data_IF_588728408123
#
_entry.id   IF_588728408123
#
_cell.length_a   1.000
_cell.length_b   1.000
_cell.length_c   1.000
_cell.angle_alpha   90.00
_cell.angle_beta   90.00
_cell.angle_gamma   90.00
#
_symmetry.space_group_name_H-M   'P 1'
#
loop_
_entity.id
_entity.type
_entity.pdbx_description
1 polymer ?
#
# COMPACT_ATOMS: atom_id res chain seq x y z
N UNK A 1 -4.00 -12.05 13.50
CA UNK A 1 -4.16 -10.74 13.09
C UNK A 1 -4.36 -10.62 11.82
N UNK A 2 -5.36 -9.82 11.34
CA UNK A 2 -5.81 -10.10 10.22
C UNK A 2 -5.27 -9.16 8.79
N UNK A 3 -4.21 -10.12 7.78
CA UNK A 3 -3.50 -9.76 7.25
C UNK A 3 -4.51 -9.54 5.82
N UNK A 4 -5.65 -9.74 5.71
CA UNK A 4 -6.60 -9.01 4.52
C UNK A 4 -6.69 -7.96 5.20
N UNK A 5 -7.09 -7.75 6.07
CA UNK A 5 -7.09 -5.78 6.30
C UNK A 5 -6.17 -4.99 6.36
N UNK A 6 -4.92 -5.60 6.42
CA UNK A 6 -3.76 -4.84 6.25
C UNK A 6 -3.44 -4.85 4.81
N UNK A 7 -3.47 -5.85 3.67
CA UNK A 7 -3.26 -5.72 2.78
C UNK A 7 -4.57 -5.02 1.89
N UNK A 8 -5.53 -4.99 2.24
CA UNK A 8 -6.79 -3.90 1.72
C UNK A 8 -6.82 -2.70 1.93
N UNK A 9 -5.61 -2.25 3.05
CA UNK A 9 -5.72 -0.73 3.87
C UNK A 9 -3.94 -0.32 2.90
N UNK A 10 -3.51 -1.11 2.66
CA UNK A 10 -2.01 -1.19 2.12
C UNK A 10 -2.31 -0.96 0.20
N UNK A 11 -3.36 -1.78 -0.08
CA UNK A 11 -3.95 -1.62 -2.00
C UNK A 11 -4.93 -0.35 -2.09
N UNK A 12 -5.57 0.39 -1.19
CA UNK A 12 -6.28 1.24 -0.87
C UNK A 12 -5.65 2.32 -1.11
N UNK A 13 -4.38 2.22 -0.15
CA UNK A 13 -3.29 3.59 0.32
C UNK A 13 -2.75 3.83 -1.26
N UNK A 14 -2.55 2.65 -1.83
CA UNK A 14 -1.43 2.28 -2.98
C UNK A 14 -2.34 2.94 -4.11
N UNK A 15 -3.74 2.58 -4.28
CA UNK A 15 -4.65 2.75 -5.28
C UNK A 15 -4.97 4.91 -5.21
N UNK A 16 -5.07 5.08 -3.54
CA UNK A 16 -5.31 6.13 -4.01
C UNK A 16 -4.53 6.60 -4.29
N UNK A 17 -3.01 7.15 -4.06
CA UNK A 17 -1.80 7.55 -4.48
C UNK A 17 -1.92 7.53 -5.82
N UNK A 18 -1.67 6.19 -6.66
CA UNK A 18 -1.85 6.35 -8.20
C UNK A 18 -2.94 6.86 -9.07
N UNK A 19 -3.91 6.54 -8.26
CA UNK A 19 -5.12 8.01 -9.10
C UNK A 19 -4.50 9.00 -8.55
N UNK A 20 -3.91 9.78 -7.69
CA UNK A 20 -3.77 10.91 -7.63
C UNK A 20 -2.26 11.61 -8.20
N UNK A 21 -1.84 10.52 -9.39
CA UNK A 21 -0.72 10.45 -9.80
C UNK A 21 0.69 11.31 -9.14
N UNK A 22 0.87 10.30 -7.95
CA UNK A 22 2.09 10.29 -6.98
C UNK A 22 3.18 8.91 -8.06
N UNK A 23 4.22 9.59 -7.66
CA UNK A 23 5.65 9.04 -8.26
C UNK A 23 5.12 7.33 -7.51
N UNK A 24 5.84 6.85 -8.50
CA UNK A 24 6.09 5.14 -8.33
C UNK A 24 6.33 4.51 -7.00
N UNK A 25 7.79 4.99 -6.52
CA UNK A 25 8.72 4.52 -5.81
C UNK A 25 7.83 5.21 -4.29
N UNK A 26 7.20 6.31 -4.07
CA UNK A 26 6.27 6.65 -3.08
C UNK A 26 5.07 6.03 -2.75
N UNK A 27 4.39 5.21 -3.76
CA UNK A 27 3.59 4.50 -3.52
C UNK A 27 3.72 2.89 -3.43
N UNK A 28 5.31 2.47 -4.20
CA UNK A 28 5.89 0.92 -3.24
C UNK A 28 6.15 1.78 -1.36
N UNK A 29 6.64 2.49 -1.40
CA UNK A 29 6.95 3.16 -0.16
C UNK A 29 5.98 3.25 1.38
N UNK A 30 4.83 3.46 0.72
CA UNK A 30 3.59 3.84 1.02
C UNK A 30 2.86 2.29 1.50
N UNK A 31 2.56 1.44 0.43
CA UNK A 31 2.17 0.07 0.34
C UNK A 31 2.87 -0.61 1.51
N UNK A 32 4.40 -0.83 1.11
CA UNK A 32 5.29 -1.69 1.83
C UNK A 32 5.60 -1.41 3.22
N UNK A 33 5.55 -0.13 3.50
CA UNK A 33 5.78 0.45 4.93
C UNK A 33 4.35 0.24 5.74
N UNK A 34 2.89 -0.16 5.04
CA UNK A 34 1.65 -0.71 6.10
C UNK A 34 1.51 -2.11 6.32
N UNK A 35 2.50 -3.00 5.03
CA UNK A 35 2.48 -3.94 5.36
C UNK A 35 3.34 -4.74 5.91
N UNK A 36 4.93 -4.06 6.26
CA UNK A 36 5.51 -4.32 7.29
C UNK A 36 5.14 -4.00 8.82
N UNK A 37 4.34 -3.39 8.98
CA UNK A 37 3.35 -3.60 10.46
C UNK A 37 3.08 -4.96 10.78
N UNK A 38 2.68 -5.55 9.23
CA UNK A 38 2.02 -7.23 9.99
C UNK A 38 3.79 -8.43 10.81
N UNK A 39 4.69 -7.62 10.70
CA UNK A 39 6.02 -8.03 10.98
C UNK A 39 6.64 -9.33 10.02
N UNK A 40 6.05 -9.44 8.85
CA UNK A 40 6.30 -10.76 8.02
C UNK A 40 7.23 -10.45 7.85
N UNK A 41 8.10 -11.80 6.84
CA UNK A 41 9.58 -11.64 6.31
C UNK A 41 9.29 -10.89 5.17
N UNK A 42 8.22 -11.27 3.78
CA UNK A 42 8.32 -10.57 2.88
C UNK A 42 7.42 -9.86 2.97
N UNK A 43 7.49 -8.40 2.37
CA UNK A 43 6.56 -7.66 1.91
C UNK A 43 6.69 -6.95 0.44
N UNK A 44 6.13 -7.36 -0.80
CA UNK A 44 6.66 -6.31 -1.99
C UNK A 44 5.36 -5.66 -1.92
N UNK A 45 5.85 -4.78 -2.96
CA UNK A 45 5.12 -3.71 -3.56
C UNK A 45 5.52 -2.85 -4.94
N UNK A 46 4.82 -3.60 -6.16
CA UNK A 46 4.88 -3.08 -7.59
C UNK A 46 4.30 -1.99 -8.00
N UNK A 47 4.68 -0.98 -8.16
CA UNK A 47 3.51 0.22 -8.91
C UNK A 47 3.93 0.45 -10.21
N UNK A 48 3.19 -0.21 -11.30
CA UNK A 48 2.93 0.38 -12.40
C UNK A 48 2.02 1.95 -12.87
N UNK A 49 2.16 2.40 -14.44
CA UNK A 49 1.52 3.54 -14.22
C UNK A 49 0.23 2.95 -14.52
N UNK A 50 -0.30 2.05 -14.90
CA UNK A 50 -1.98 1.48 -14.98
C UNK A 50 -2.46 -0.33 -13.77
N UNK A 51 -1.04 -0.09 -12.97
CA UNK A 51 -1.45 -1.51 -11.91
C UNK A 51 -0.85 -1.34 -10.65
N UNK A 52 -1.06 -2.10 -9.30
CA UNK A 52 -0.78 -1.99 -8.19
C UNK A 52 -0.11 -3.46 -8.15
N UNK A 53 0.57 -4.10 -7.77
CA UNK A 53 0.70 -5.54 -7.20
C UNK A 53 1.26 -5.26 -5.84
N UNK A 54 0.46 -5.93 -5.03
CA UNK A 54 1.24 -6.21 -3.37
C UNK A 54 1.02 -7.78 -3.17
N UNK A 55 2.24 -8.41 -2.32
CA UNK A 55 2.66 -9.29 -1.77
C UNK A 55 2.74 -9.31 -0.45
N UNK A 56 2.56 -10.63 0.34
CA UNK A 56 2.91 -10.85 1.92
C UNK A 56 2.74 -12.49 1.76
N UNK A 57 4.21 -12.56 2.09
CA UNK A 57 4.49 -13.57 2.24
C UNK A 57 5.15 -14.15 3.36
N UNK A 58 5.18 -15.37 4.01
CA UNK A 58 5.76 -16.28 5.31
C UNK A 58 5.78 -17.38 5.04
N UNK A 59 7.20 -18.10 5.49
CA UNK A 59 7.21 -19.87 5.79
C UNK A 59 5.81 -20.45 6.42
N UNK A 60 5.39 -19.58 7.13
CA UNK A 60 4.07 -20.44 8.14
C UNK A 60 2.55 -19.84 7.59
N UNK A 61 2.13 -19.29 6.11
CA UNK A 61 1.47 -19.22 5.76
C UNK A 61 1.14 -19.23 4.05
N UNK A 62 -0.14 -19.03 3.12
CA UNK A 62 0.32 -19.10 1.81
C UNK A 62 0.27 -17.43 1.78
N UNK A 63 0.73 -17.23 0.64
CA UNK A 63 1.22 -16.14 -0.12
C UNK A 63 0.21 -15.51 -0.50
N UNK A 64 -0.43 -13.70 -0.11
CA UNK A 64 -1.46 -13.28 -0.46
C UNK A 64 -1.06 -12.59 -1.47
N UNK A 65 -1.19 -12.82 -2.51
CA UNK A 65 -1.04 -11.52 -3.81
C UNK A 65 -2.20 -10.47 -4.28
N UNK A 66 -2.43 -9.53 -4.47
CA UNK A 66 -3.29 -8.21 -4.74
C UNK A 66 -2.77 -7.97 -6.22
N UNK A 67 -3.84 -7.60 -6.59
CA UNK A 67 -3.55 -6.74 -8.54
C UNK A 67 -4.67 -6.08 -8.24
N UNK A 68 -4.55 -4.80 -8.44
CA UNK A 68 -5.36 -3.59 -8.63
C UNK A 68 -5.12 -3.21 -10.13
N UNK A 69 -5.87 -2.88 -10.61
CA UNK A 69 -6.26 -1.87 -12.07
C UNK A 69 -6.16 -0.77 -11.19
N UNK A 70 -5.52 0.19 -11.69
CA UNK A 70 -6.37 2.04 -11.90
C UNK A 70 -6.71 2.48 -13.02
N UNK A 71 -7.45 2.58 -13.17
CA UNK A 71 -8.57 3.23 -14.13
C UNK A 71 -8.75 4.56 -14.68
N UNK A 72 -8.32 5.66 -13.26
CA UNK A 72 -8.92 6.87 -13.01
C UNK A 72 -7.73 7.77 -12.66
N UNK A 73 -7.26 9.03 -13.43
CA UNK A 73 -6.05 9.30 -12.95
C UNK A 73 -6.24 11.11 -13.20
N UNK A 74 -6.11 11.63 -11.79
CA UNK A 74 -6.29 13.31 -11.83
C UNK A 74 -4.77 13.59 -10.43
N UNK A 75 -4.10 14.52 -11.06
CA UNK A 75 -3.14 15.54 -9.72
C UNK A 75 -3.86 15.98 -8.83
N UNK A 76 -3.56 14.92 -7.94
CA UNK A 76 -4.56 16.09 -6.42
C UNK A 76 -3.39 15.44 -5.51
N UNK A 77 -2.70 16.53 -5.59
CA UNK A 77 -1.01 16.13 -4.07
C UNK A 77 -1.98 16.27 -2.62
N UNK A 78 -2.58 16.63 -2.22
CA UNK A 78 -3.67 17.00 -1.14
C UNK A 78 -3.81 15.21 -0.50
N UNK A 79 -4.65 14.60 -1.75
CA UNK A 79 -4.55 12.90 -1.65
C UNK A 79 -3.34 12.11 -1.20
N UNK A 80 -2.30 12.66 -2.08
CA UNK A 80 -0.72 11.84 -1.66
C UNK A 80 -0.48 12.38 -0.31
N UNK A 81 -0.45 13.54 -0.08
CA UNK A 81 0.31 14.29 1.31
C UNK A 81 -1.01 13.17 2.45
N UNK A 82 -2.20 13.20 2.63
CA UNK A 82 -2.63 12.99 3.74
C UNK A 82 -2.84 11.85 3.79
N UNK A 83 -2.70 10.57 2.51
CA UNK A 83 -2.10 9.18 2.88
C UNK A 83 -1.17 8.85 3.15
N UNK A 84 0.12 9.27 2.64
CA UNK A 84 1.47 9.38 3.22
C UNK A 84 1.61 9.56 4.68
N UNK A 85 0.35 11.65 5.48
CA UNK A 85 0.36 11.63 6.86
C UNK A 85 -0.32 9.73 7.56
N UNK A 86 -0.95 9.60 6.59
CA UNK A 86 -2.28 8.47 7.26
C UNK A 86 -1.04 7.17 7.34
N UNK A 87 -0.27 6.55 6.38
CA UNK A 87 0.82 5.93 6.85
C UNK A 87 1.63 5.23 7.45
N UNK A 88 2.51 7.22 7.57
CA UNK A 88 3.31 6.93 8.79
C UNK A 88 2.77 7.05 10.31
N UNK A 89 1.51 7.54 10.49
CA UNK A 89 1.09 7.60 11.93
C UNK A 89 0.38 5.95 12.26
N UNK A 90 -0.29 5.71 11.17
CA UNK A 90 -1.02 4.00 11.73
C UNK A 90 0.83 3.01 12.17
N UNK A 91 1.65 2.89 11.24
CA UNK A 91 2.96 2.83 11.46
C UNK A 91 3.82 2.79 12.83
N UNK A 92 3.56 4.37 13.06
CA UNK A 92 4.19 4.95 14.66
C UNK A 92 2.64 4.91 15.79
N UNK A 93 1.65 3.90 15.59
CA UNK A 93 0.89 3.72 16.43
C UNK A 93 0.41 4.70 17.25
N UNK A 94 0.14 6.11 16.12
CA UNK A 94 -0.62 7.52 16.36
C UNK A 94 -2.42 7.13 16.02
N UNK A 95 -2.23 6.15 14.94
CA UNK A 95 -3.96 5.65 14.37
C UNK A 95 -3.71 4.08 14.61
N UNK A 96 -5.07 3.55 14.58
CA UNK A 96 -5.87 2.18 14.92
C UNK A 96 -6.34 2.18 14.00
#
# INVERSE_FOLDING_TARGET
>A
MDFELYMDTAVLAGKIMLESNAETYRVEETVTRILNKTGLQMTDALALTTGLVATLDNPNMHAITVVKRITERTTNLNRVSRVNAVSRNFVEDKLT
#
